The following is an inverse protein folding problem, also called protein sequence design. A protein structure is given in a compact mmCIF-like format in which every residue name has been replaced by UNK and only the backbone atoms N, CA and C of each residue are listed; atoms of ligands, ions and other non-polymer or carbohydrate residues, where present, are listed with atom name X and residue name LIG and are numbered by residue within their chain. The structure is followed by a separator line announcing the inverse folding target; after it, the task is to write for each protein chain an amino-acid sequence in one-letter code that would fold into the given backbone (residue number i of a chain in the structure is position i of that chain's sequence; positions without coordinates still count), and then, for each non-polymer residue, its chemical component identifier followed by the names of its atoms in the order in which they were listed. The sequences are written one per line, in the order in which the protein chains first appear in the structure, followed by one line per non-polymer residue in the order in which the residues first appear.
data_IF_082303932914
#
_entry.id   IF_082303932914
#
_cell.length_a   1.000
_cell.length_b   1.000
_cell.length_c   1.000
_cell.angle_alpha   90.00
_cell.angle_beta   90.00
_cell.angle_gamma   90.00
#
_symmetry.space_group_name_H-M   'P 1'
#
loop_
_entity.id
_entity.type
_entity.pdbx_description
1 polymer ?
#
# COMPACT_ATOMS: atom_id res chain seq x y z
N UNK A 1 -9.19 -3.64 -10.97
CA UNK A 1 -8.32 -3.47 -9.79
C UNK A 1 -8.74 -4.02 -8.04
N UNK A 2 -9.73 -4.00 -7.48
CA UNK A 2 -9.64 -4.50 -6.14
C UNK A 2 -9.67 -5.81 -5.96
N UNK A 3 -9.73 -6.97 -7.13
CA UNK A 3 -10.22 -8.44 -6.87
C UNK A 3 -8.55 -8.84 -7.54
N UNK A 4 -7.92 -8.20 -8.79
CA UNK A 4 -7.44 -8.64 -9.70
C UNK A 4 -6.01 -8.61 -9.58
N UNK A 5 -5.71 -6.99 -9.04
CA UNK A 5 -4.21 -6.73 -8.79
C UNK A 5 -3.35 -7.27 -7.74
N UNK A 6 -2.07 -7.39 -7.67
CA UNK A 6 -1.51 -8.06 -6.92
C UNK A 6 -1.25 -7.83 -5.93
N UNK A 7 -1.28 -6.06 -5.77
CA UNK A 7 -0.85 -5.64 -4.69
C UNK A 7 -2.04 -4.23 -4.61
N UNK A 8 -2.95 -3.89 -3.69
CA UNK A 8 -4.22 -2.90 -4.05
C UNK A 8 -3.77 -1.96 -2.77
N UNK A 9 -3.66 -0.74 -3.17
CA UNK A 9 -3.22 0.64 -2.48
C UNK A 9 -4.48 1.19 -2.35
N UNK A 10 -5.03 1.29 -0.91
CA UNK A 10 -5.73 2.44 -0.83
C UNK A 10 -4.98 4.21 -0.28
N UNK A 11 -4.97 4.66 -0.79
CA UNK A 11 -4.67 6.20 -0.50
C UNK A 11 -5.58 7.12 -0.53
N UNK A 12 -4.72 8.67 0.50
CA UNK A 12 -5.66 9.23 0.99
C UNK A 12 -6.66 9.04 2.45
N UNK A 13 -5.63 8.23 2.76
CA UNK A 13 -6.60 7.04 4.04
C UNK A 13 -6.92 8.83 5.18
N UNK A 14 -6.00 9.73 5.07
CA UNK A 14 -5.86 11.52 6.04
C UNK A 14 -7.26 11.60 5.43
N UNK A 15 -7.94 11.61 4.58
CA UNK A 15 -8.93 12.37 3.96
C UNK A 15 -10.35 11.92 4.84
N UNK A 16 -10.33 10.42 5.16
CA UNK A 16 -11.67 9.87 5.17
C UNK A 16 -12.17 10.03 6.32
N UNK A 17 -11.94 11.24 7.22
CA UNK A 17 -12.90 12.26 8.06
C UNK A 17 -13.57 12.75 7.50
N UNK A 18 -13.03 13.29 6.47
CA UNK A 18 -13.60 14.70 5.98
C UNK A 18 -14.52 14.18 5.05
N UNK A 19 -14.46 12.91 4.03
CA UNK A 19 -15.57 12.72 2.95
C UNK A 19 -16.54 11.00 3.55
N UNK A 20 -16.24 11.14 5.27
CA UNK A 20 -17.45 10.09 5.42
C UNK A 20 -17.10 9.04 5.06
N UNK A 21 -16.22 8.48 4.71
CA UNK A 21 -15.48 6.71 4.78
C UNK A 21 -14.76 6.75 5.73
N UNK A 22 -15.59 4.88 6.37
CA UNK A 22 -14.58 4.42 7.27
C UNK A 22 -13.94 3.29 6.85
N UNK A 23 -12.46 4.15 7.57
CA UNK A 23 -11.33 2.88 7.42
C UNK A 23 -11.54 1.38 7.49
N UNK A 24 -12.10 0.85 9.34
CA UNK A 24 -12.46 -0.30 9.25
C UNK A 24 -13.40 -1.24 8.07
N UNK A 25 -14.32 -0.72 7.59
CA UNK A 25 -15.41 -1.22 7.08
C UNK A 25 -14.60 -1.42 5.45
N UNK A 26 -13.79 -0.40 4.92
CA UNK A 26 -13.14 -0.81 3.60
C UNK A 26 -12.01 -1.61 4.17
N UNK A 27 -11.32 -2.05 5.54
CA UNK A 27 -10.55 -3.48 5.57
C UNK A 27 -10.98 -4.35 5.79
N UNK A 28 -12.17 -4.63 6.09
CA UNK A 28 -13.15 -5.92 6.61
C UNK A 28 -13.64 -5.91 4.70
N UNK A 29 -14.60 -5.53 3.92
CA UNK A 29 -14.76 -5.27 2.95
C UNK A 29 -13.34 -5.81 1.57
N UNK A 30 -11.89 -5.57 1.91
CA UNK A 30 -10.68 -5.90 1.28
C UNK A 30 -10.42 -7.18 1.74
N UNK A 31 -10.16 -7.70 3.02
CA UNK A 31 -10.13 -9.07 3.31
C UNK A 31 -11.09 -9.95 2.48
N UNK A 32 -12.10 -9.10 2.42
CA UNK A 32 -13.24 -10.42 1.69
C UNK A 32 -13.37 -11.08 0.87
N UNK A 33 -13.18 -9.60 -0.03
CA UNK A 33 -12.81 -9.85 -1.46
C UNK A 33 -11.14 -10.02 -2.00
N UNK A 34 -10.29 -10.01 -1.46
CA UNK A 34 -9.41 -10.62 -1.92
C UNK A 34 -8.46 -11.43 -1.15
N UNK A 35 -8.71 -12.30 -0.02
CA UNK A 35 -8.23 -13.34 0.62
C UNK A 35 -7.43 -12.83 1.32
N UNK A 36 -6.02 -13.69 0.51
CA UNK A 36 -4.56 -13.56 0.98
C UNK A 36 -3.82 -12.33 0.10
N UNK A 37 -4.57 -12.02 -1.13
CA UNK A 37 -4.26 -10.45 -1.60
C UNK A 37 -3.93 -9.80 -1.02
N UNK A 38 -2.36 -9.31 -0.88
CA UNK A 38 -1.89 -7.89 -0.19
C UNK A 38 -2.76 -6.90 -1.01
N UNK A 39 -2.48 -5.69 0.52
CA UNK A 39 -3.11 -4.68 0.39
C UNK A 39 -2.20 -3.54 1.62
N UNK A 40 -2.69 -2.16 1.18
CA UNK A 40 -1.83 -1.01 1.94
C UNK A 40 -2.47 -0.08 2.32
N UNK A 41 -3.22 0.58 3.62
CA UNK A 41 -3.92 1.77 3.81
C UNK A 41 -2.23 2.89 3.46
N UNK A 42 -2.40 3.40 2.77
CA UNK A 42 -1.42 4.56 3.09
C UNK A 42 -1.94 6.19 2.96
N UNK A 43 -0.74 7.16 3.00
CA UNK A 43 -0.25 8.48 3.05
C UNK A 43 0.31 9.10 2.14
N UNK A 44 0.54 9.23 1.33
CA UNK A 44 1.94 9.67 0.15
C UNK A 44 2.32 11.12 0.74
N UNK A 45 1.39 11.93 1.27
CA UNK A 45 1.66 13.05 1.67
C UNK A 45 2.71 12.97 2.75
N UNK A 46 2.88 11.97 3.80
CA UNK A 46 3.11 11.92 5.07
C UNK A 46 4.33 10.61 4.66
N UNK A 47 3.99 9.92 3.95
CA UNK A 47 4.88 8.90 3.72
C UNK A 47 4.51 7.18 4.32
N UNK A 48 3.26 7.54 4.96
CA UNK A 48 2.78 6.19 5.48
C UNK A 48 2.22 5.03 4.35
N UNK A 49 2.51 3.64 4.91
CA UNK A 49 2.59 2.83 4.00
C UNK A 49 3.80 2.95 2.56
N UNK A 50 4.48 3.94 2.72
CA UNK A 50 4.87 3.70 0.94
C UNK A 50 6.34 2.70 1.06
N UNK A 51 6.87 2.61 2.66
CA UNK A 51 7.93 1.74 2.74
C UNK A 51 7.46 0.57 2.23
N UNK A 52 6.18 -0.14 2.78
CA UNK A 52 5.72 -1.38 2.33
C UNK A 52 5.01 -1.61 0.84
N UNK A 53 4.81 -0.02 0.35
CA UNK A 53 4.89 -0.31 -1.27
C UNK A 53 6.24 -0.96 -2.06
N UNK A 54 7.30 -0.02 -1.00
CA UNK A 54 8.48 -0.30 -1.82
C UNK A 54 9.16 -1.87 -1.55
N UNK A 55 8.96 -1.98 -0.91
CA UNK A 55 8.83 -3.31 -0.36
C UNK A 55 8.55 -4.32 -1.04
N UNK A 56 7.36 -4.26 -1.09
CA UNK A 56 6.65 -5.48 -2.32
C UNK A 56 6.83 -5.44 -3.55
N UNK A 57 7.41 -3.99 -4.33
CA UNK A 57 7.61 -3.61 -5.18
C UNK A 57 9.25 -4.42 -5.66
N UNK A 58 10.18 -4.22 -4.79
CA UNK A 58 11.42 -4.83 -4.50
C UNK A 58 11.46 -6.12 -4.84
N UNK A 59 10.60 -6.76 -3.86
CA UNK A 59 10.68 -8.70 -3.23
C UNK A 59 9.78 -8.92 -4.46
N UNK A 60 8.65 -8.36 -5.19
CA UNK A 60 7.58 -9.25 -6.34
C UNK A 60 8.61 -8.91 -7.68
N UNK A 61 8.74 -7.36 -7.56
CA UNK A 61 9.55 -7.17 -8.99
C UNK A 61 11.35 -7.73 -9.23
N UNK A 62 11.79 -8.36 -8.25
CA UNK A 62 12.51 -9.05 -8.13
C UNK A 62 14.02 -7.82 -8.32
N UNK A 63 13.62 -6.96 -8.14
CA UNK A 63 14.64 -5.79 -7.83
C UNK A 63 15.70 -5.63 -6.81
N UNK A 64 16.61 -5.36 -7.05
CA UNK A 64 17.93 -5.50 -6.17
C UNK A 64 18.09 -3.58 -5.62
N UNK A 65 17.93 -3.61 -4.87
CA UNK A 65 17.88 -1.73 -4.08
C UNK A 65 18.91 -1.85 -4.76
N UNK A 66 18.99 -0.29 -5.63
CA UNK A 66 20.18 0.48 -5.85
C UNK A 66 21.74 0.51 -4.69
N UNK A 67 22.61 -0.17 -4.45
CA UNK A 67 23.89 -0.27 -3.46
C UNK A 67 23.57 1.43 -3.15
N UNK A 68 23.43 2.41 -2.33
CA UNK A 68 23.87 3.31 -2.16
C UNK A 68 24.75 3.64 -2.17
N UNK A 69 26.00 3.92 -3.16
CA UNK A 69 27.02 4.83 -3.28
C UNK A 69 27.21 5.63 -2.16
N UNK A 70 27.47 5.90 -1.21
CA UNK A 70 28.26 6.43 -1.06
C UNK A 70 29.44 6.77 -1.37
N UNK A 71 29.42 7.94 -2.18
CA UNK A 71 31.08 8.41 -2.53
C UNK A 71 31.26 9.28 -1.62
N UNK A 72 32.58 8.48 -1.13
CA UNK A 72 33.41 9.31 0.17
C UNK A 72 34.14 10.67 -0.72
#
# INVERSE_FOLDING_TARGET
GITRSDLLIINKIDLAPYVGASLAVMEQDTLRMRKTNPFVFSNMKTGQGVQEIIDFIEHHGMLAAPKSGVVL
#
